data_IF_377840937594
#
_entry.id   IF_377840937594
#
_cell.length_a   1.000
_cell.length_b   1.000
_cell.length_c   1.000
_cell.angle_alpha   90.00
_cell.angle_beta   90.00
_cell.angle_gamma   90.00
#
_symmetry.space_group_name_H-M   'P 1'
#
loop_
_entity.id
_entity.type
_entity.pdbx_description
1 polymer ?
#
# COMPACT_ATOMS: atom_id res chain seq x y z
N UNK A 1 8.07 -42.33 -21.16
CA UNK A 1 6.66 -42.61 -22.14
C UNK A 1 5.87 -42.59 -21.38
N UNK A 2 4.92 -41.41 -21.58
CA UNK A 2 3.92 -41.59 -20.76
C UNK A 2 2.80 -42.49 -21.48
N UNK A 3 1.99 -43.25 -21.26
CA UNK A 3 1.05 -43.91 -21.16
C UNK A 3 -0.30 -43.41 -21.63
N UNK A 4 -0.94 -43.47 -22.50
CA UNK A 4 -2.53 -43.50 -22.67
C UNK A 4 -3.47 -43.30 -21.43
N UNK A 5 -3.38 -44.02 -20.65
CA UNK A 5 -4.13 -44.31 -19.54
C UNK A 5 -3.72 -43.22 -18.39
N UNK A 6 -2.62 -43.35 -18.17
CA UNK A 6 -1.75 -42.33 -17.10
C UNK A 6 -2.29 -40.58 -17.33
N UNK A 7 -2.48 -40.40 -18.98
CA UNK A 7 -2.90 -39.32 -19.31
C UNK A 7 -4.48 -38.98 -19.02
N UNK A 8 -5.09 -39.93 -19.64
CA UNK A 8 -6.74 -39.76 -19.98
C UNK A 8 -7.24 -40.08 -17.94
N UNK A 9 -6.41 -40.71 -17.36
CA UNK A 9 -6.42 -40.61 -15.56
C UNK A 9 -6.59 -38.91 -15.06
N UNK A 10 -5.25 -38.61 -16.04
CA UNK A 10 -4.75 -37.20 -14.71
C UNK A 10 -5.78 -35.86 -15.83
N UNK A 11 -6.24 -36.14 -16.99
CA UNK A 11 -7.30 -35.40 -17.32
C UNK A 11 -8.75 -35.10 -16.74
N UNK A 12 -9.13 -36.88 -16.18
CA UNK A 12 -10.37 -36.65 -15.51
C UNK A 12 -10.23 -36.35 -14.04
N UNK A 13 -8.96 -36.45 -13.18
CA UNK A 13 -8.89 -36.12 -12.15
C UNK A 13 -8.66 -34.56 -12.25
N UNK A 14 -8.44 -33.52 -13.27
CA UNK A 14 -8.42 -32.30 -14.02
C UNK A 14 -10.17 -32.08 -13.46
N UNK A 15 -10.73 -32.70 -14.38
CA UNK A 15 -12.47 -32.29 -14.71
C UNK A 15 -13.26 -32.24 -13.40
N UNK A 16 -12.79 -33.28 -12.97
CA UNK A 16 -13.10 -33.48 -11.07
C UNK A 16 -12.63 -32.27 -10.19
N UNK A 17 -11.69 -31.97 -10.51
CA UNK A 17 -10.75 -30.90 -9.28
C UNK A 17 -10.06 -31.53 -8.24
N UNK A 18 -9.61 -32.36 -8.46
CA UNK A 18 -8.73 -33.51 -7.72
C UNK A 18 -7.42 -33.37 -8.33
N UNK A 19 -6.05 -34.12 -7.43
CA UNK A 19 -4.77 -33.94 -8.05
C UNK A 19 -4.57 -34.49 -8.61
N UNK A 20 -4.24 -34.45 -9.77
CA UNK A 20 -3.82 -35.12 -10.69
C UNK A 20 -2.08 -35.81 -10.19
N UNK A 21 -1.85 -36.97 -10.54
CA UNK A 21 -0.54 -37.55 -10.56
C UNK A 21 0.68 -37.19 -11.13
N UNK A 22 -0.07 -36.77 -12.80
CA UNK A 22 1.05 -36.34 -13.80
C UNK A 22 0.99 -34.66 -13.61
N UNK A 23 2.45 -34.14 -14.04
CA UNK A 23 2.19 -32.40 -14.22
C UNK A 23 1.63 -32.18 -15.28
N UNK A 24 0.70 -30.63 -15.37
CA UNK A 24 -0.55 -30.75 -16.17
C UNK A 24 0.81 -29.97 -17.22
N UNK A 25 1.31 -29.52 -17.02
CA UNK A 25 2.58 -29.36 -18.43
C UNK A 25 2.79 -30.41 -19.29
N UNK A 26 3.27 -31.67 -18.76
CA UNK A 26 2.97 -33.03 -19.48
C UNK A 26 1.94 -33.52 -20.14
N UNK A 27 1.05 -33.66 -19.15
CA UNK A 27 -0.60 -33.94 -19.52
C UNK A 27 -0.99 -32.99 -20.86
N UNK A 28 -0.62 -31.35 -20.79
CA UNK A 28 -0.75 -30.90 -22.09
C UNK A 28 -0.22 -30.60 -23.26
N UNK A 29 0.85 -31.43 -22.85
CA UNK A 29 1.99 -30.96 -23.99
C UNK A 29 1.40 -32.79 -25.25
N UNK A 30 1.27 -34.02 -24.38
CA UNK A 30 0.53 -34.97 -25.04
C UNK A 30 -0.48 -34.82 -25.39
N UNK A 31 -1.41 -33.94 -24.98
CA UNK A 31 -2.59 -34.21 -25.51
C UNK A 31 -2.55 -33.05 -26.65
N UNK A 32 -1.86 -32.14 -26.88
CA UNK A 32 -1.24 -31.01 -27.94
C UNK A 32 -0.81 -32.27 -29.46
N UNK A 33 0.02 -33.38 -29.04
CA UNK A 33 0.52 -34.12 -29.89
C UNK A 33 -0.62 -35.24 -30.15
N UNK A 34 -1.19 -35.36 -29.20
CA UNK A 34 -1.76 -36.79 -29.47
C UNK A 34 -3.66 -36.55 -29.96
N UNK A 35 -4.14 -37.61 -31.13
CA UNK A 35 -5.42 -37.27 -31.54
C UNK A 35 -6.49 -37.96 -30.25
N UNK A 36 -6.05 -39.03 -29.85
CA UNK A 36 -6.57 -40.11 -28.80
C UNK A 36 -7.11 -39.30 -27.75
N UNK A 37 -5.95 -38.56 -27.12
CA UNK A 37 -6.19 -37.92 -25.79
C UNK A 37 -6.88 -37.26 -25.93
N UNK A 38 -6.93 -35.94 -27.59
CA UNK A 38 -8.17 -34.91 -27.60
C UNK A 38 -9.36 -35.54 -27.20
N UNK A 39 -9.58 -36.72 -28.46
CA UNK A 39 -11.06 -37.28 -28.28
C UNK A 39 -11.57 -37.55 -27.04
N UNK A 40 -10.67 -38.19 -26.04
CA UNK A 40 -10.95 -38.48 -24.74
C UNK A 40 -11.50 -37.36 -24.11
N UNK A 41 -10.68 -36.29 -24.39
CA UNK A 41 -11.05 -34.95 -23.52
C UNK A 41 -12.66 -34.32 -24.02
N UNK A 42 -12.73 -34.40 -25.27
CA UNK A 42 -13.66 -34.01 -26.24
C UNK A 42 -15.02 -34.69 -25.61
N UNK A 43 -15.27 -35.91 -25.32
CA UNK A 43 -16.22 -36.92 -25.40
C UNK A 43 -16.49 -36.69 -23.45
N UNK A 44 -15.72 -36.49 -22.81
CA UNK A 44 -15.55 -36.38 -21.28
C UNK A 44 -16.25 -34.99 -21.16
N UNK A 45 -15.73 -33.69 -21.72
CA UNK A 45 -16.45 -32.75 -21.48
C UNK A 45 -17.77 -32.53 -22.22
N UNK A 46 -17.99 -33.18 -23.10
CA UNK A 46 -19.52 -33.59 -23.72
C UNK A 46 -20.30 -34.27 -22.88
N UNK A 47 -19.96 -35.37 -22.06
CA UNK A 47 -20.23 -36.30 -21.27
C UNK A 47 -20.63 -35.12 -19.82
N UNK A 48 -19.85 -34.64 -19.63
CA UNK A 48 -20.37 -33.68 -18.29
C UNK A 48 -20.97 -32.42 -18.44
N UNK A 49 -20.83 -31.87 -19.73
CA UNK A 49 -21.75 -31.27 -20.10
C UNK A 49 -23.50 -31.69 -20.06
N UNK A 50 -23.43 -33.15 -20.82
CA UNK A 50 -24.40 -33.61 -20.69
C UNK A 50 -25.08 -33.80 -18.80
N UNK A 51 -24.19 -34.43 -18.28
CA UNK A 51 -24.81 -34.68 -17.30
C UNK A 51 -25.01 -34.33 -15.90
N UNK A 52 -24.60 -32.65 -16.09
CA UNK A 52 -24.73 -31.42 -16.07
C UNK A 52 -26.08 -30.50 -16.32
N UNK A 53 -26.87 -31.33 -16.81
CA UNK A 53 -28.01 -31.31 -16.84
C UNK A 53 -29.07 -30.30 -16.78
N UNK A 54 -29.23 -29.34 -18.17
CA UNK A 54 -30.38 -28.28 -18.57
C UNK A 54 -30.10 -26.87 -17.38
N UNK A 55 -29.90 -26.10 -18.35
CA UNK A 55 -28.97 -25.01 -18.20
C UNK A 55 -30.49 -24.06 -17.35
N UNK A 56 -31.51 -24.74 -16.90
CA UNK A 56 -32.27 -24.30 -15.67
C UNK A 56 -31.13 -23.27 -14.48
N UNK A 57 -30.32 -23.84 -14.01
CA UNK A 57 -29.19 -22.91 -13.20
C UNK A 57 -27.58 -22.87 -13.97
N UNK A 58 -27.83 -22.60 -15.12
CA UNK A 58 -27.09 -21.24 -16.15
C UNK A 58 -27.17 -20.18 -15.09
N UNK A 59 -25.90 -19.62 -13.82
CA UNK A 59 -26.48 -18.17 -13.27
C UNK A 59 -26.22 -17.24 -13.95
N UNK A 60 -27.27 -16.44 -14.12
CA UNK A 60 -27.59 -15.46 -14.43
C UNK A 60 -26.42 -14.82 -15.39
N UNK A 61 -26.71 -14.42 -16.35
CA UNK A 61 -25.18 -13.68 -17.01
C UNK A 61 -24.70 -12.52 -15.72
N UNK A 62 -25.91 -11.70 -15.38
CA UNK A 62 -26.15 -10.83 -14.52
C UNK A 62 -25.72 -11.06 -13.14
N UNK A 63 -24.72 -11.97 -12.87
CA UNK A 63 -24.57 -12.46 -11.70
C UNK A 63 -23.34 -12.35 -11.46
N UNK A 64 -22.79 -12.90 -12.60
CA UNK A 64 -20.98 -12.48 -12.53
C UNK A 64 -20.72 -10.61 -12.88
N UNK A 65 -21.53 -10.08 -13.91
CA UNK A 65 -21.36 -8.97 -14.30
C UNK A 65 -21.62 -8.10 -12.30
N UNK A 66 -22.90 -8.53 -11.40
CA UNK A 66 -23.34 -8.15 -9.95
C UNK A 66 -21.95 -8.77 -9.09
N UNK A 67 -21.36 -9.88 -8.85
CA UNK A 67 -20.60 -9.93 -7.73
C UNK A 67 -19.50 -8.95 -8.58
N UNK A 68 -18.63 -9.26 -10.02
CA UNK A 68 -17.44 -8.07 -10.19
C UNK A 68 -17.79 -7.01 -10.12
N UNK A 69 -18.74 -6.21 -10.37
CA UNK A 69 -19.20 -4.98 -10.16
C UNK A 69 -19.39 -4.92 -8.33
N UNK A 70 -19.89 -5.86 -7.90
CA UNK A 70 -19.63 -5.78 -5.80
C UNK A 70 -18.27 -5.83 -6.02
N UNK A 71 -17.56 -6.39 -6.23
CA UNK A 71 -15.98 -6.55 -5.88
C UNK A 71 -14.96 -4.93 -6.83
N UNK A 72 -15.79 -4.66 -7.72
CA UNK A 72 -14.84 -3.38 -8.02
C UNK A 72 -14.99 -2.02 -7.43
N UNK A 73 -16.87 -2.29 -6.60
CA UNK A 73 -16.87 -1.22 -6.13
C UNK A 73 -16.42 -1.24 -4.69
N UNK A 74 -16.45 -2.32 -4.40
CA UNK A 74 -14.97 -2.51 -2.79
C UNK A 74 -13.74 -1.77 -3.51
N UNK A 75 -13.38 -2.27 -4.46
CA UNK A 75 -11.64 -1.79 -4.94
C UNK A 75 -11.60 -0.65 -4.99
N UNK A 76 -12.71 -0.19 -5.97
CA UNK A 76 -12.74 1.61 -6.78
C UNK A 76 -12.83 2.26 -5.17
N UNK A 77 -13.83 1.87 -4.35
CA UNK A 77 -13.76 2.69 -3.16
C UNK A 77 -12.70 3.02 -1.69
N UNK A 78 -11.80 1.80 -1.83
CA UNK A 78 -10.80 1.65 -1.77
C UNK A 78 -9.14 3.00 -2.42
N UNK A 79 -9.31 2.57 -3.35
CA UNK A 79 -8.52 2.81 -4.48
C UNK A 79 -8.88 4.52 -3.95
N UNK A 80 -10.29 4.83 -4.51
CA UNK A 80 -10.79 6.72 -4.19
C UNK A 80 -10.66 6.78 -2.53
N UNK A 81 -10.30 6.53 -1.62
CA UNK A 81 -9.72 6.48 -0.33
C UNK A 81 -8.09 6.86 -0.33
N UNK A 82 -7.42 6.06 -0.88
CA UNK A 82 -5.72 6.34 -1.07
C UNK A 82 -5.16 7.70 -1.44
N UNK A 83 -6.67 7.57 -3.02
CA UNK A 83 -6.02 8.67 -3.88
C UNK A 83 -6.17 10.14 -3.21
N UNK A 84 -7.60 9.88 -2.52
CA UNK A 84 -8.47 11.36 -1.69
C UNK A 84 -6.79 11.33 -0.11
N UNK A 85 -6.85 10.39 0.17
CA UNK A 85 -5.70 10.70 1.48
C UNK A 85 -4.43 10.54 1.23
N UNK A 86 -3.69 10.35 -0.19
CA UNK A 86 -2.61 10.80 -0.57
C UNK A 86 -2.63 12.59 -1.07
N UNK A 87 -3.74 12.47 -1.84
CA UNK A 87 -3.72 14.15 -1.80
C UNK A 87 -4.39 15.00 -0.52
N UNK A 88 -5.02 14.89 0.20
CA UNK A 88 -4.87 15.05 1.62
C UNK A 88 -3.53 15.42 2.22
N UNK A 89 -2.74 14.22 2.01
CA UNK A 89 -1.54 14.20 2.37
C UNK A 89 -0.41 15.15 2.10
N UNK A 90 -0.26 15.25 0.49
CA UNK A 90 0.61 16.21 -0.04
C UNK A 90 -0.06 17.61 0.46
N UNK A 91 -1.31 18.00 0.36
CA UNK A 91 -1.64 19.49 0.97
C UNK A 91 -0.95 19.85 1.97
N UNK A 92 -1.31 18.70 3.12
CA UNK A 92 -0.95 18.73 4.61
C UNK A 92 0.58 18.84 4.48
N UNK A 93 1.25 18.61 3.86
CA UNK A 93 2.27 18.43 3.83
C UNK A 93 3.23 19.99 3.30
N UNK A 94 2.35 20.18 2.05
CA UNK A 94 2.92 21.75 1.68
C UNK A 94 2.41 23.10 2.30
N UNK A 95 1.35 22.52 3.50
CA UNK A 95 0.83 23.54 4.31
C UNK A 95 1.76 23.79 5.02
N UNK A 96 2.46 23.02 5.73
CA UNK A 96 3.15 22.61 6.60
C UNK A 96 4.49 22.89 6.52
N UNK A 97 5.30 23.02 5.15
CA UNK A 97 6.34 23.30 4.45
C UNK A 97 6.41 24.75 4.47
N UNK A 98 5.22 25.74 4.20
CA UNK A 98 5.21 27.07 4.18
C UNK A 98 4.87 27.86 5.71
N UNK A 99 4.50 27.22 6.59
CA UNK A 99 4.35 27.65 7.95
C UNK A 99 5.69 27.03 8.43
N UNK A 100 6.31 26.19 8.25
CA UNK A 100 8.15 26.17 9.06
C UNK A 100 8.87 27.39 7.87
N UNK A 101 8.64 28.00 6.32
CA UNK A 101 9.01 28.95 5.76
C UNK A 101 8.56 30.13 6.80
N UNK A 102 7.47 30.39 6.58
CA UNK A 102 7.17 31.73 7.53
C UNK A 102 7.50 31.94 9.05
N UNK A 103 7.81 30.61 9.68
CA UNK A 103 8.96 30.95 11.06
C UNK A 103 10.51 30.93 11.00
N UNK A 104 10.48 30.71 10.02
CA UNK A 104 12.13 31.25 9.67
C UNK A 104 12.34 32.60 9.32
N UNK A 105 11.44 32.73 8.11
CA UNK A 105 11.56 34.29 7.70
C UNK A 105 11.30 35.39 9.48
N UNK A 106 10.20 35.04 9.84
CA UNK A 106 10.09 35.68 11.42
C UNK A 106 11.19 35.83 12.20
N UNK A 107 11.74 34.44 12.44
CA UNK A 107 13.10 34.46 13.28
C UNK A 107 14.17 35.53 12.81
N UNK A 108 14.42 35.68 11.01
CA UNK A 108 15.53 36.46 10.57
C UNK A 108 14.90 37.93 11.19
N UNK A 109 13.53 37.95 10.88
CA UNK A 109 12.86 39.94 10.30
C UNK A 109 12.79 40.21 12.13
N UNK A 110 13.03 39.13 12.94
CA UNK A 110 13.00 39.51 14.73
C UNK A 110 14.45 40.29 15.04
N UNK A 111 15.37 40.30 14.18
CA UNK A 111 17.06 40.84 14.39
C UNK A 111 17.81 39.35 14.38
N UNK A 112 17.24 38.48 13.34
CA UNK A 112 18.24 37.02 13.61
C UNK A 112 19.86 37.47 13.05
N UNK A 113 20.64 38.53 13.27
CA UNK A 113 22.04 38.82 12.73
C UNK A 113 23.28 38.22 13.78
N UNK A 114 22.45 37.59 14.91
CA UNK A 114 23.23 36.48 15.83
C UNK A 114 23.41 35.73 14.97
N UNK A 115 24.81 34.90 14.72
CA UNK A 115 25.05 33.08 14.21
C UNK A 115 24.60 32.55 14.85
N UNK A 116 24.10 32.39 16.12
CA UNK A 116 22.73 31.39 16.68
C UNK A 116 21.45 31.15 15.75
N UNK A 117 21.17 32.45 15.65
CA UNK A 117 19.63 32.88 14.86
C UNK A 117 19.56 32.44 13.77
N UNK A 118 20.75 32.66 12.78
CA UNK A 118 21.16 32.08 11.57
C UNK A 118 20.85 30.48 11.51
N UNK A 119 21.50 30.21 12.46
CA UNK A 119 21.51 28.45 12.49
C UNK A 119 20.53 27.99 12.89
N UNK A 120 19.74 28.22 13.48
CA UNK A 120 18.02 28.10 13.73
C UNK A 120 17.26 28.07 12.53
N UNK A 121 17.42 29.37 11.39
CA UNK A 121 16.80 29.41 11.10
C UNK A 121 17.01 28.87 9.48
N UNK A 122 18.49 28.44 9.45
CA UNK A 122 18.57 27.18 8.33
C UNK A 122 17.96 26.05 8.43
N UNK A 123 17.79 25.30 10.04
CA UNK A 123 17.52 24.11 10.13
C UNK A 123 15.97 24.47 9.91
N UNK A 124 15.29 25.33 10.03
CA UNK A 124 13.71 25.68 10.30
C UNK A 124 13.41 25.63 8.50
N UNK A 125 14.49 26.30 7.56
CA UNK A 125 14.32 25.73 6.18
C UNK A 125 14.81 25.02 5.56
N UNK A 126 15.87 24.45 6.19
CA UNK A 126 15.79 22.48 6.11
C UNK A 126 15.02 21.91 6.27
N UNK A 127 14.19 21.86 7.13
CA UNK A 127 12.60 20.51 7.35
C UNK A 127 11.87 21.14 6.55
N UNK A 128 12.00 23.20 6.30
CA UNK A 128 10.66 22.97 5.44
C UNK A 128 10.67 22.55 3.69
N UNK A 129 12.28 22.41 3.59
CA UNK A 129 12.34 21.65 2.47
C UNK A 129 12.07 20.28 2.31
N UNK A 130 12.52 19.71 3.25
CA UNK A 130 12.08 17.92 3.21
C UNK A 130 10.58 18.04 3.17
N UNK A 131 9.94 18.88 3.84
CA UNK A 131 8.25 18.43 3.95
C UNK A 131 7.96 18.98 2.24
N UNK A 132 8.52 20.24 1.89
CA UNK A 132 8.24 20.00 0.08
C UNK A 132 8.74 19.13 -0.70
N UNK A 133 10.19 18.09 -0.18
CA UNK A 133 9.96 17.37 -1.12
C UNK A 133 9.53 16.36 -1.10
N UNK A 134 9.33 16.08 -0.05
CA UNK A 134 8.03 14.78 0.59
C UNK A 134 6.84 14.76 0.12
N UNK A 135 6.22 16.24 -0.26
CA UNK A 135 4.78 16.13 -0.97
C UNK A 135 5.29 16.08 -2.03
N UNK A 136 6.15 16.21 -3.09
CA UNK A 136 6.12 15.68 -4.15
C UNK A 136 6.32 14.43 -4.48
N UNK A 137 7.33 13.47 -3.79
CA UNK A 137 8.01 12.29 -3.56
C UNK A 137 7.72 11.99 -2.00
N UNK A 138 6.11 11.06 -2.33
CA UNK A 138 6.07 10.31 -1.33
C UNK A 138 6.82 8.78 -0.63
N UNK A 139 7.81 8.79 -1.77
CA UNK A 139 8.76 7.30 -1.06
C UNK A 139 9.37 7.85 -0.64
N UNK A 140 10.08 8.96 -0.33
CA UNK A 140 10.90 9.59 0.88
C UNK A 140 10.57 9.34 2.49
N UNK A 141 9.09 9.78 2.48
CA UNK A 141 8.70 10.07 3.97
C UNK A 141 9.29 8.96 5.22
N UNK A 142 9.67 7.72 4.88
CA UNK A 142 10.41 7.29 6.05
C UNK A 142 12.00 7.47 6.37
N UNK A 143 12.62 8.45 5.76
CA UNK A 143 13.58 8.82 6.19
C UNK A 143 13.37 9.91 6.57
N UNK A 144 12.82 11.04 6.30
CA UNK A 144 12.43 12.49 7.21
C UNK A 144 11.26 12.30 8.13
N UNK A 145 10.70 11.17 8.04
CA UNK A 145 9.99 10.92 9.91
C UNK A 145 11.34 10.31 10.58
N UNK A 146 12.28 9.51 10.66
CA UNK A 146 12.91 9.25 10.96
C UNK A 146 14.14 10.86 11.38
N UNK A 147 14.06 11.89 10.59
CA UNK A 147 14.89 12.76 11.08
C UNK A 147 14.17 14.26 11.94
N UNK A 148 12.97 14.26 11.29
CA UNK A 148 11.90 15.28 11.92
C UNK A 148 11.30 14.40 13.33
N UNK A 149 11.92 12.92 13.54
CA UNK A 149 10.86 12.53 14.90
C UNK A 149 12.18 12.60 15.85
N UNK A 150 13.62 12.61 15.46
CA UNK A 150 14.52 13.01 16.45
C UNK A 150 14.80 14.37 16.83
N UNK A 151 14.75 15.17 15.90
CA UNK A 151 14.47 16.24 16.04
C UNK A 151 13.12 17.03 16.98
N UNK A 152 12.28 16.42 16.97
CA UNK A 152 11.16 16.56 18.26
C UNK A 152 11.54 16.07 19.64
N UNK A 153 12.08 14.87 19.16
CA UNK A 153 12.21 13.90 20.66
C UNK A 153 13.02 15.28 21.50
N UNK A 154 14.17 15.68 20.66
CA UNK A 154 15.34 16.54 21.01
C UNK A 154 14.52 18.10 21.84
N UNK A 155 14.01 18.24 20.62
CA UNK A 155 13.16 19.57 21.07
C UNK A 155 12.28 19.50 22.37
N UNK A 156 11.54 18.77 22.74
CA UNK A 156 10.79 18.32 23.63
C UNK A 156 11.61 17.83 24.94
N UNK A 157 13.03 17.02 24.61
CA UNK A 157 13.37 16.88 25.78
C UNK A 157 14.19 18.46 25.99
N UNK A 158 14.73 18.92 25.10
CA UNK A 158 15.21 20.66 25.87
C UNK A 158 13.87 21.52 26.58
N UNK A 159 12.68 21.40 25.99
CA UNK A 159 11.46 22.20 26.49
C UNK A 159 11.12 21.79 28.08
N UNK A 160 11.52 20.62 28.15
CA UNK A 160 11.06 19.53 29.73
C UNK A 160 12.53 20.04 30.36
N UNK A 161 13.58 20.35 30.05
CA UNK A 161 14.66 20.71 30.55
C UNK A 161 14.65 22.06 31.13
N UNK A 162 14.32 22.91 30.09
CA UNK A 162 14.13 24.03 30.54
C UNK A 162 12.86 24.45 31.65
N UNK A 163 12.05 23.94 31.24
CA UNK A 163 10.94 23.64 32.50
C UNK A 163 11.19 23.65 33.77
N UNK A 164 12.01 22.38 34.00
CA UNK A 164 12.59 21.94 35.28
C UNK A 164 13.36 22.60 35.77
N UNK A 165 14.33 23.46 35.17
CA UNK A 165 15.48 24.43 35.23
C UNK A 165 14.97 25.93 35.72
N UNK A 166 13.68 26.38 35.16
CA UNK A 166 13.64 27.54 35.30
C UNK A 166 14.77 28.57 34.30
N UNK A 167 14.87 28.22 33.73
CA UNK A 167 16.29 28.70 32.82
C UNK A 167 15.73 29.45 31.27
N UNK A 168 14.45 29.12 30.93
CA UNK A 168 13.73 29.67 30.14
C UNK A 168 11.98 29.52 30.24
N UNK A 169 11.96 30.70 28.91
CA UNK A 169 10.29 30.43 29.04
C UNK A 169 9.98 29.29 27.63
N UNK A 170 8.91 28.68 28.22
CA UNK A 170 8.19 28.24 27.38
C UNK A 170 7.17 28.42 26.32
N UNK A 171 8.33 27.76 24.91
CA UNK A 171 7.80 28.23 23.35
C UNK A 171 6.95 26.87 22.62
N UNK A 172 5.17 27.32 23.38
CA UNK A 172 4.21 26.25 22.81
C UNK A 172 5.03 26.10 20.49
N UNK A 173 5.27 27.24 20.57
CA UNK A 173 5.51 27.23 18.73
C UNK A 173 6.31 25.98 18.59
N UNK A 174 7.23 25.77 19.37
CA UNK A 174 8.82 25.61 19.41
C UNK A 174 8.31 23.57 19.58
N UNK A 175 7.48 23.50 20.20
CA UNK A 175 6.88 22.16 20.14
C UNK A 175 5.66 21.48 19.36
N UNK A 176 4.65 22.64 19.43
CA UNK A 176 3.59 22.17 18.41
C UNK A 176 4.28 21.87 16.70
N UNK A 177 4.70 22.99 16.71
CA UNK A 177 4.84 22.99 14.90
C UNK A 177 5.60 21.34 14.73
N UNK A 178 6.71 21.03 15.18
CA UNK A 178 7.03 19.99 14.83
C UNK A 178 6.33 18.65 15.03
N UNK A 179 5.63 18.42 16.01
CA UNK A 179 5.01 17.76 16.26
C UNK A 179 3.67 17.58 15.17
N UNK A 180 2.89 18.96 14.82
CA UNK A 180 2.15 18.66 13.77
C UNK A 180 2.42 18.64 12.40
N UNK A 181 3.76 18.62 12.20
CA UNK A 181 5.08 17.90 10.67
C UNK A 181 5.05 16.28 11.06
N UNK A 182 5.03 15.77 12.31
CA UNK A 182 5.26 14.43 12.80
C UNK A 182 4.26 13.50 12.02
N UNK A 183 2.83 14.23 12.69
CA UNK A 183 1.96 13.75 12.86
C UNK A 183 1.47 13.98 11.18
N UNK A 184 1.81 14.77 10.36
CA UNK A 184 1.69 15.13 8.92
C UNK A 184 2.46 14.12 8.23
N UNK A 185 3.28 13.35 8.66
CA UNK A 185 4.45 12.80 8.10
C UNK A 185 3.95 11.07 8.11
N UNK A 186 3.58 10.82 9.66
CA UNK A 186 2.82 9.38 9.79
C UNK A 186 1.47 9.45 9.12
N UNK A 187 0.56 10.34 9.51
CA UNK A 187 -0.76 9.96 8.50
C UNK A 187 -0.29 10.15 6.91
N UNK A 188 0.54 10.98 6.14
CA UNK A 188 0.66 10.61 4.80
C UNK A 188 1.60 9.25 4.60
N UNK A 189 2.60 8.55 5.64
CA UNK A 189 2.96 7.14 5.32
C UNK A 189 2.29 6.20 5.45
N UNK A 190 1.16 6.03 6.62
CA UNK A 190 0.18 5.43 6.54
C UNK A 190 -0.51 4.96 5.22
N UNK A 191 -1.60 6.23 5.11
CA UNK A 191 -1.81 6.41 4.00
C UNK A 191 -1.12 5.72 2.76
N UNK A 192 0.05 5.78 2.77
CA UNK A 192 0.68 5.22 1.55
C UNK A 192 0.97 3.71 1.54
N UNK A 193 0.88 3.15 2.58
CA UNK A 193 1.01 1.81 3.35
C UNK A 193 0.44 1.09 3.50
N UNK A 194 -1.10 1.62 3.70
CA UNK A 194 -1.64 1.04 4.35
C UNK A 194 -2.91 -0.25 3.52
N UNK A 195 -2.17 0.43 2.30
CA UNK A 195 -2.58 -0.94 1.38
C UNK A 195 -1.63 -2.27 0.85
N UNK A 196 -0.50 -2.02 1.44
CA UNK A 196 0.30 -2.85 1.58
C UNK A 196 0.59 -3.77 2.85
N UNK A 197 -0.08 -3.29 3.74
CA UNK A 197 -0.20 -4.05 4.96
C UNK A 197 -1.38 -5.11 4.69
N UNK A 198 -2.56 -4.93 4.20
CA UNK A 198 -3.76 -6.03 4.15
C UNK A 198 -3.08 -6.63 2.98
N UNK A 199 -2.50 -6.51 1.92
CA UNK A 199 -2.12 -7.36 1.10
C UNK A 199 -1.38 -8.89 1.45
N UNK A 200 -0.42 -8.01 2.19
CA UNK A 200 0.47 -8.74 3.06
C UNK A 200 -0.12 -9.75 4.04
N UNK A 201 -1.34 -9.23 4.91
CA UNK A 201 -1.42 -10.07 5.76
C UNK A 201 -2.81 -11.23 4.62
N UNK A 202 -3.56 -10.64 3.83
CA UNK A 202 -4.01 -11.57 2.59
C UNK A 202 -2.99 -12.50 2.21
N UNK A 203 -1.77 -12.21 2.22
CA UNK A 203 -0.72 -13.07 1.58
C UNK A 203 0.10 -14.21 2.64
N UNK A 204 -0.20 -14.02 3.41
CA UNK A 204 -0.31 -14.99 4.97
C UNK A 204 -1.55 -15.49 5.31
N UNK A 205 -2.46 -15.10 4.62
CA UNK A 205 -3.66 -15.60 5.42
C UNK A 205 -4.49 -17.07 3.97
N UNK A 206 -3.68 -16.51 2.76
CA UNK A 206 -3.63 -17.49 1.84
C UNK A 206 -2.90 -18.79 1.96
N UNK A 207 -2.85 -19.71 3.27
CA UNK A 207 -2.24 -20.72 3.37
C UNK A 207 -2.41 -21.68 1.93
N UNK A 208 -0.86 -21.44 1.83
CA UNK A 208 -0.68 -22.79 0.85
C UNK A 208 -0.27 -24.05 1.16
N UNK A 209 -1.60 -24.99 0.80
CA UNK A 209 -1.67 -26.64 0.97
C UNK A 209 -2.02 -26.98 -0.60
#
# INVERSE_FOLDING_TARGET
MVSHEEVQAALSARIDGEKAELDDAIVDAHVSGCAECRAFLDRSLALSQSLGGDSAMAPPQDLSAAILAGVDNEWRRFARRRELGMGVGRLLLGVMAVVWVLWAVRLILSGGEEPVVASAASVRFGVALALGFTAWRPQQIPGVVLIVGTMFTFTVGFAVRDFVLGTGAFELAGVLIPLLSLVALVWTWVADRGGAWRRAWQMLDARPY
#
